data_IF_574053147123
#
_entry.id   IF_574053147123
#
_cell.length_a   1.000
_cell.length_b   1.000
_cell.length_c   1.000
_cell.angle_alpha   90.00
_cell.angle_beta   90.00
_cell.angle_gamma   90.00
#
_symmetry.space_group_name_H-M   'P 1'
#
loop_
_entity.id
_entity.type
_entity.pdbx_description
1 polymer ?
#
# COMPACT_ATOMS: atom_id res chain seq x y z
N UNK A 1 4.39 15.07 -16.71
CA UNK A 1 3.90 15.23 -15.87
C UNK A 1 3.08 13.72 -15.71
N UNK A 2 3.85 12.70 -14.91
CA UNK A 2 3.68 11.61 -15.02
C UNK A 2 2.71 11.14 -14.24
N UNK A 3 1.01 10.57 -14.29
CA UNK A 3 0.47 10.10 -12.94
C UNK A 3 1.40 9.24 -12.26
N UNK A 4 1.65 9.66 -10.92
CA UNK A 4 2.28 8.93 -10.10
C UNK A 4 1.18 8.16 -9.63
N UNK A 5 0.95 6.78 -9.77
CA UNK A 5 0.24 5.87 -8.47
C UNK A 5 1.08 5.13 -7.47
N UNK A 6 1.59 6.21 -6.81
CA UNK A 6 2.59 5.92 -5.71
C UNK A 6 3.70 7.34 -5.32
N UNK A 7 3.28 8.23 -4.23
CA UNK A 7 4.32 8.65 -3.25
C UNK A 7 4.20 7.85 -1.96
N UNK A 8 2.78 7.59 -1.08
CA UNK A 8 2.24 7.60 -0.21
C UNK A 8 1.13 6.85 -0.18
N UNK A 9 -0.01 6.91 -0.81
CA UNK A 9 -1.44 5.71 -0.87
C UNK A 9 -1.89 6.14 -2.56
N UNK A 10 -3.36 6.44 -2.77
CA UNK A 10 -3.65 6.13 -4.15
C UNK A 10 -3.95 7.84 -4.71
N UNK A 11 -3.27 7.81 -5.66
CA UNK A 11 -3.74 8.61 -6.75
C UNK A 11 -4.13 8.81 -8.01
N UNK A 12 -5.34 7.85 -7.90
CA UNK A 12 -5.87 7.86 -8.98
C UNK A 12 -7.44 8.90 -9.08
N UNK A 13 -7.47 9.23 -10.06
CA UNK A 13 -8.91 10.22 -9.89
C UNK A 13 -9.88 9.27 -9.22
N UNK A 14 -10.66 10.35 -8.07
CA UNK A 14 -11.58 9.54 -7.12
C UNK A 14 -13.06 9.48 -8.24
N UNK A 15 -13.14 9.76 -8.86
CA UNK A 15 -14.54 10.04 -9.84
C UNK A 15 -14.80 8.81 -10.77
N UNK A 16 -13.76 8.05 -11.10
CA UNK A 16 -13.29 6.82 -11.91
C UNK A 16 -14.17 5.55 -11.26
N UNK A 17 -14.22 5.80 -9.90
CA UNK A 17 -14.58 4.94 -9.22
C UNK A 17 -15.75 4.80 -8.63
N UNK A 18 -16.80 3.71 -8.43
CA UNK A 18 -17.87 3.45 -7.12
C UNK A 18 -16.92 2.98 -6.38
N UNK A 19 -17.35 3.43 -5.01
CA UNK A 19 -16.58 3.17 -3.69
C UNK A 19 -17.66 2.73 -3.21
N UNK A 20 -17.14 1.65 -1.91
CA UNK A 20 -17.55 1.21 -0.98
C UNK A 20 -16.33 1.41 0.24
N UNK A 21 -17.36 1.43 1.42
CA UNK A 21 -16.92 1.49 2.65
C UNK A 21 -17.38 0.43 3.20
N UNK A 22 -16.46 -0.94 3.05
CA UNK A 22 -17.11 -2.44 3.84
C UNK A 22 -16.61 -2.40 5.66
N UNK A 23 -16.02 -1.21 5.79
CA UNK A 23 -15.88 -0.92 7.77
C UNK A 23 -14.62 -0.89 8.10
N UNK A 24 -14.36 -1.67 9.08
CA UNK A 24 -12.96 -1.11 10.05
C UNK A 24 -12.68 -3.14 9.91
N UNK A 25 -11.48 -3.61 9.71
CA UNK A 25 -11.13 -4.84 10.24
C UNK A 25 -9.54 -4.79 11.09
N UNK A 26 -9.43 -5.74 11.30
CA UNK A 26 -7.78 -5.63 12.55
C UNK A 26 -7.09 -6.19 11.00
N UNK A 27 -6.05 -5.92 11.52
CA UNK A 27 -4.84 -6.22 10.34
C UNK A 27 -3.50 -5.36 11.22
N UNK A 28 -2.33 -6.31 10.82
CA UNK A 28 -1.02 -5.68 11.40
C UNK A 28 -0.02 -5.17 10.49
N UNK A 29 0.15 -4.16 10.74
CA UNK A 29 0.84 -2.71 10.07
C UNK A 29 1.96 -2.79 10.05
N UNK A 30 2.87 -2.57 9.47
CA UNK A 30 4.35 -1.96 9.55
C UNK A 30 4.31 -1.09 10.32
N UNK A 31 4.87 -0.33 11.77
CA UNK A 31 4.72 0.93 12.31
C UNK A 31 5.70 1.32 12.34
N UNK A 32 6.85 0.32 12.58
CA UNK A 32 8.11 1.09 12.81
C UNK A 32 9.45 0.85 12.16
N UNK A 33 10.23 1.10 11.49
CA UNK A 33 11.52 0.46 10.25
C UNK A 33 13.07 0.96 11.13
N UNK A 34 12.86 1.46 12.73
CA UNK A 34 13.88 2.44 13.27
C UNK A 34 14.86 0.97 13.34
N UNK A 35 14.65 -0.10 13.67
CA UNK A 35 16.16 -0.88 13.70
C UNK A 35 16.56 -1.10 11.99
N UNK A 36 15.64 -0.99 10.73
CA UNK A 36 16.62 -0.94 9.74
C UNK A 36 17.31 0.17 9.27
N UNK A 37 17.08 0.95 10.21
CA UNK A 37 18.20 2.54 10.06
C UNK A 37 19.68 2.66 11.35
N UNK A 38 19.79 1.38 11.88
CA UNK A 38 20.27 1.47 12.86
C UNK A 38 21.63 1.42 11.60
N UNK A 39 22.76 1.91 12.25
CA UNK A 39 24.21 1.97 12.06
C UNK A 39 24.86 0.60 12.19
N UNK A 40 24.44 -0.24 13.18
CA UNK A 40 25.10 -1.61 13.13
C UNK A 40 24.85 -2.84 12.30
N UNK A 41 23.65 -2.48 11.26
CA UNK A 41 23.15 -3.66 10.67
C UNK A 41 24.15 -3.21 9.12
N UNK A 42 24.85 -4.30 8.59
CA UNK A 42 24.41 -4.38 7.50
C UNK A 42 23.57 -4.48 6.13
N UNK A 43 23.89 -4.16 4.83
CA UNK A 43 23.28 -4.54 4.04
C UNK A 43 22.76 -5.81 4.01
N UNK A 44 23.71 -6.49 4.05
CA UNK A 44 23.32 -7.98 3.58
C UNK A 44 22.54 -8.89 5.08
N UNK A 45 22.39 -8.43 6.46
CA UNK A 45 21.46 -8.64 7.07
C UNK A 45 20.23 -8.24 6.98
N UNK A 46 20.15 -6.95 6.23
CA UNK A 46 18.86 -6.62 5.91
C UNK A 46 18.24 -6.91 4.25
N UNK A 47 19.02 -7.57 3.59
CA UNK A 47 18.16 -7.72 2.35
C UNK A 47 18.69 -9.50 1.60
N UNK A 48 17.52 -10.19 1.94
CA UNK A 48 16.86 -11.43 1.63
C UNK A 48 16.74 -11.26 -0.18
N UNK A 49 16.42 -12.89 -0.77
CA UNK A 49 16.09 -12.41 -1.77
C UNK A 49 14.86 -12.28 -2.16
N UNK A 50 14.46 -10.92 -2.37
CA UNK A 50 12.97 -10.45 -2.84
C UNK A 50 12.41 -9.55 -2.25
N UNK A 51 12.58 -9.66 -0.77
CA UNK A 51 12.31 -8.68 0.33
C UNK A 51 13.05 -8.65 1.36
N UNK A 52 12.69 -7.55 2.29
CA UNK A 52 14.07 -7.38 3.35
C UNK A 52 13.87 -8.39 4.41
N UNK A 53 14.24 -8.40 5.68
CA UNK A 53 14.72 -9.08 6.33
C UNK A 53 13.57 -9.12 7.54
N UNK A 54 12.37 -9.57 7.75
CA UNK A 54 10.86 -8.95 8.34
C UNK A 54 11.17 -9.33 9.99
N UNK A 55 12.66 -9.90 10.31
CA UNK A 55 12.07 -9.88 11.58
C UNK A 55 12.75 -8.16 12.42
N UNK A 56 13.41 -7.26 11.56
CA UNK A 56 13.52 -6.05 11.38
C UNK A 56 12.67 -4.93 11.26
N UNK A 57 12.08 -5.65 11.34
CA UNK A 57 10.59 -4.67 11.18
C UNK A 57 9.54 -5.12 12.20
N UNK A 58 8.74 -3.78 12.34
CA UNK A 58 7.71 -3.69 13.53
C UNK A 58 6.45 -4.24 13.23
N UNK A 59 5.87 -5.40 13.69
CA UNK A 59 4.50 -4.98 12.90
C UNK A 59 3.46 -4.86 14.31
N UNK A 60 2.27 -4.38 14.03
CA UNK A 60 1.27 -3.72 15.19
C UNK A 60 0.05 -4.40 14.71
N UNK A 61 -0.64 -4.73 15.76
CA UNK A 61 -2.19 -5.35 15.01
C UNK A 61 -2.65 -3.40 15.17
N UNK A 62 -3.44 -3.26 14.20
CA UNK A 62 -4.27 -2.34 14.41
C UNK A 62 -5.37 -2.19 13.27
N UNK A 63 -6.90 -1.60 13.68
CA UNK A 63 -8.18 -1.67 13.44
C UNK A 63 -7.72 -0.63 12.26
N UNK A 64 -7.86 -1.10 11.08
CA UNK A 64 -8.09 -0.47 9.89
C UNK A 64 -9.41 -0.09 8.89
N UNK A 65 -9.79 1.07 8.25
CA UNK A 65 -10.60 1.05 7.61
C UNK A 65 -10.69 0.35 6.45
N UNK A 66 -11.23 -0.14 5.70
CA UNK A 66 -11.15 -0.95 4.00
C UNK A 66 -12.28 -0.48 2.94
N UNK A 67 -11.30 0.16 2.49
CA UNK A 67 -12.01 1.01 1.05
C UNK A 67 -11.85 0.34 -0.35
N UNK A 68 -13.03 -0.02 -0.71
CA UNK A 68 -13.26 -0.68 -1.89
C UNK A 68 -13.65 0.16 -3.21
N UNK A 69 -12.59 -0.17 -4.54
CA UNK A 69 -13.02 0.92 -5.44
C UNK A 69 -13.43 -0.08 -6.51
N UNK A 70 -14.29 -0.09 -7.30
CA UNK A 70 -14.69 -0.37 -8.31
C UNK A 70 -15.00 0.30 -9.65
N UNK A 71 -14.24 0.24 -10.90
CA UNK A 71 -14.19 1.27 -12.04
C UNK A 71 -15.29 0.94 -12.44
N UNK A 72 -15.75 2.43 -12.83
CA UNK A 72 -17.38 3.17 -12.89
C UNK A 72 -17.64 2.69 -14.48
N UNK A 73 -18.64 2.64 -14.67
CA UNK A 73 -19.16 1.45 -15.79
C UNK A 73 -18.88 2.74 -17.09
N UNK A 74 -18.94 3.88 -16.38
CA UNK A 74 -19.10 5.13 -17.94
C UNK A 74 -17.55 4.94 -18.82
N UNK A 75 -16.71 4.67 -17.54
CA UNK A 75 -15.24 4.42 -18.45
C UNK A 75 -14.87 3.66 -19.00
N UNK A 76 -15.77 2.75 -19.68
CA UNK A 76 -15.36 1.29 -19.67
C UNK A 76 -15.64 1.18 -21.35
N UNK A 77 -16.17 2.67 -22.02
CA UNK A 77 -16.18 2.87 -23.15
C UNK A 77 -15.73 3.61 -24.06
N UNK A 78 -14.14 2.96 -24.19
CA UNK A 78 -13.45 3.72 -24.86
C UNK A 78 -12.36 2.42 -25.80
N UNK A 79 -12.84 2.09 -26.61
CA UNK A 79 -11.58 0.73 -27.31
C UNK A 79 -12.58 0.36 -28.43
N UNK A 80 -13.54 0.98 -29.09
CA UNK A 80 -13.35 1.31 -30.72
C UNK A 80 -13.91 2.17 -30.94
N UNK A 81 -13.07 2.46 -32.06
CA UNK A 81 -13.11 3.34 -33.63
C UNK A 81 -11.53 2.79 -34.07
#
# INVERSE_FOLDING_TARGET
MRPADNSDMFNGAPDRYDWKLPGKREMYIPCNSYALSSPKLKYADILKPGHIDQDLTRYELHRVWVVEGTVAALLRRSGAL
#
